data_IF_609846361786
#
_entry.id   IF_609846361786
#
_cell.length_a   1.000
_cell.length_b   1.000
_cell.length_c   1.000
_cell.angle_alpha   90.00
_cell.angle_beta   90.00
_cell.angle_gamma   90.00
#
_symmetry.space_group_name_H-M   'P 1'
#
loop_
_entity.id
_entity.type
_entity.pdbx_description
1 polymer ?
#
# COMPACT_ATOMS: atom_id res chain seq x y z
N UNK A 1 -20.39 -0.38 2.79
CA UNK A 1 -21.34 -1.95 2.61
C UNK A 1 -20.20 -2.53 2.58
N UNK A 2 -19.90 -3.73 2.93
CA UNK A 2 -18.54 -4.43 3.82
C UNK A 2 -18.64 -5.68 1.84
N UNK A 3 -17.14 -6.03 1.74
CA UNK A 3 -17.52 -7.03 0.46
C UNK A 3 -17.08 -8.47 1.18
N UNK A 4 -18.40 -8.62 0.67
CA UNK A 4 -18.99 -10.13 1.77
C UNK A 4 -18.38 -11.41 0.19
N UNK A 5 -17.55 -12.34 0.69
CA UNK A 5 -17.04 -13.64 -0.33
C UNK A 5 -17.65 -14.53 0.21
N UNK A 6 -18.84 -14.65 -0.88
CA UNK A 6 -20.23 -15.84 -0.55
C UNK A 6 -19.00 -17.10 -0.46
N UNK A 7 -17.42 -17.28 -1.18
CA UNK A 7 -17.57 -18.44 -0.72
C UNK A 7 -16.50 -19.35 0.24
N UNK A 8 -16.51 -18.31 1.38
CA UNK A 8 -15.79 -18.63 2.68
C UNK A 8 -16.89 -17.82 3.99
N UNK A 9 -18.23 -17.82 3.63
CA UNK A 9 -18.96 -17.07 4.58
C UNK A 9 -18.00 -16.00 5.86
N UNK A 10 -16.79 -15.50 5.50
CA UNK A 10 -16.22 -14.48 6.14
C UNK A 10 -16.02 -13.32 5.28
N UNK A 11 -15.72 -12.31 6.59
CA UNK A 11 -15.33 -11.06 5.94
C UNK A 11 -13.81 -11.50 5.17
N UNK A 12 -13.96 -10.47 3.73
CA UNK A 12 -12.89 -11.04 3.07
C UNK A 12 -11.31 -9.74 3.83
N UNK A 13 -10.26 -9.94 3.49
CA UNK A 13 -9.15 -9.11 4.27
C UNK A 13 -8.35 -9.07 2.93
N UNK A 14 -7.77 -7.87 2.74
CA UNK A 14 -6.73 -7.23 1.36
C UNK A 14 -5.61 -6.80 2.02
N UNK A 15 -4.33 -7.18 1.37
CA UNK A 15 -3.25 -6.71 1.90
C UNK A 15 -2.74 -5.46 0.56
N UNK A 16 -2.18 -4.39 1.21
CA UNK A 16 -1.58 -3.61 0.28
C UNK A 16 -0.08 -3.56 0.92
N UNK A 17 1.12 -3.79 0.15
CA UNK A 17 2.01 -3.66 0.10
C UNK A 17 3.04 -2.87 -0.79
N UNK A 18 3.92 -2.47 0.30
CA UNK A 18 4.87 -1.32 -0.31
C UNK A 18 6.58 -2.35 -0.14
N UNK A 19 6.98 -2.50 -1.21
CA UNK A 19 8.18 -3.37 -1.76
C UNK A 19 9.03 -2.25 -2.41
N UNK A 20 11.05 -2.28 -1.97
CA UNK A 20 11.99 -2.03 -2.62
C UNK A 20 11.57 -2.29 -4.20
N UNK A 21 12.93 -1.79 -4.86
CA UNK A 21 13.29 -2.65 -6.56
C UNK A 21 13.56 -4.21 -6.77
N UNK A 22 14.25 -4.49 -5.42
CA UNK A 22 14.52 -5.76 -5.14
C UNK A 22 13.71 -6.82 -5.02
N UNK A 23 12.39 -6.25 -4.50
CA UNK A 23 11.10 -6.93 -3.86
C UNK A 23 11.23 -6.94 -2.33
N UNK A 24 12.03 -6.66 -1.99
CA UNK A 24 12.01 -6.62 -0.01
C UNK A 24 11.12 -5.42 0.15
N UNK A 25 10.59 -6.19 1.55
CA UNK A 25 9.07 -5.64 2.07
C UNK A 25 9.55 -4.39 3.34
N UNK A 26 8.89 -3.16 2.20
CA UNK A 26 9.07 -1.79 3.34
C UNK A 26 7.82 -1.81 4.08
N UNK A 27 6.96 -1.92 3.77
CA UNK A 27 5.37 -2.07 4.53
C UNK A 27 4.21 -2.96 3.74
N UNK A 28 3.09 -3.31 5.15
CA UNK A 28 2.21 -4.11 4.96
C UNK A 28 1.19 -3.70 5.89
N UNK A 29 -0.17 -3.18 4.79
CA UNK A 29 -1.33 -2.88 5.72
C UNK A 29 -2.38 -3.85 5.11
N UNK A 30 -2.84 -4.51 6.18
CA UNK A 30 -4.20 -4.99 6.33
C UNK A 30 -5.66 -5.28 6.57
N UNK A 31 -6.42 -4.78 5.53
CA UNK A 31 -7.58 -4.42 5.90
C UNK A 31 -8.62 -5.29 5.15
N UNK A 32 -10.23 -4.75 5.39
CA UNK A 32 -11.42 -5.45 4.82
C UNK A 32 -11.32 -5.03 3.30
N UNK A 33 -11.65 -6.44 2.84
CA UNK A 33 -11.40 -6.48 1.45
C UNK A 33 -12.55 -5.40 0.77
N UNK A 34 -13.19 -4.72 1.08
CA UNK A 34 -14.06 -3.73 0.45
C UNK A 34 -12.95 -2.02 0.23
N UNK A 35 -12.14 -1.87 1.19
CA UNK A 35 -11.51 -0.72 1.83
C UNK A 35 -11.05 -0.02 0.20
N UNK A 36 -10.96 1.24 0.09
CA UNK A 36 -11.00 2.30 -1.16
C UNK A 36 -8.86 1.39 -1.15
N UNK A 37 -8.48 0.99 -2.35
CA UNK A 37 -7.31 0.97 -2.47
C UNK A 37 -6.42 1.62 -2.40
N UNK A 38 -6.70 3.24 -2.92
CA UNK A 38 -5.70 4.55 -2.88
C UNK A 38 -6.33 4.82 -1.58
N UNK A 39 -6.96 4.47 -0.81
CA UNK A 39 -6.71 4.78 0.90
C UNK A 39 -5.90 4.68 1.37
N UNK A 40 -5.72 2.99 0.89
CA UNK A 40 -4.73 1.90 1.64
C UNK A 40 -3.08 2.54 1.29
N UNK A 41 -3.27 2.47 0.05
CA UNK A 41 -1.85 2.92 -0.40
C UNK A 41 -1.15 4.09 0.05
N UNK A 42 -2.09 4.91 0.15
CA UNK A 42 -1.34 6.54 0.97
C UNK A 42 -1.71 6.50 2.35
N UNK A 43 -2.17 5.72 2.97
CA UNK A 43 -1.93 5.14 4.68
C UNK A 43 -0.54 4.64 4.57
N UNK A 44 -0.58 3.36 3.56
CA UNK A 44 0.46 2.67 4.20
C UNK A 44 1.74 3.40 3.46
N UNK A 45 2.04 4.64 2.84
CA UNK A 45 3.16 5.70 2.64
C UNK A 45 3.14 6.31 3.72
N UNK A 46 2.46 6.72 3.99
CA UNK A 46 2.12 7.80 5.15
C UNK A 46 2.74 7.44 6.43
N UNK A 47 2.30 5.74 7.27
CA UNK A 47 2.91 5.60 8.00
C UNK A 47 4.05 5.23 7.64
N UNK A 48 4.90 4.65 6.50
CA UNK A 48 6.14 4.87 6.13
C UNK A 48 6.68 5.44 6.47
N UNK A 49 6.76 6.65 6.06
CA UNK A 49 7.68 7.93 5.97
C UNK A 49 7.46 8.32 7.21
N UNK A 50 6.39 8.37 8.46
CA UNK A 50 6.14 8.81 9.75
C UNK A 50 7.62 8.05 10.43
N UNK A 51 7.43 6.22 9.81
CA UNK A 51 7.91 5.30 11.05
C UNK A 51 9.42 5.18 10.74
N UNK A 52 9.61 5.36 9.15
CA UNK A 52 11.09 5.10 8.43
C UNK A 52 11.36 6.07 7.26
N UNK A 53 11.80 7.47 7.88
CA UNK A 53 11.88 8.50 6.84
C UNK A 53 13.14 7.96 6.10
N UNK A 54 13.85 8.00 6.46
CA UNK A 54 15.39 7.18 5.76
C UNK A 54 15.33 5.98 4.72
N UNK A 55 14.16 5.28 4.96
CA UNK A 55 14.05 4.28 3.37
C UNK A 55 13.51 4.72 2.24
N UNK A 56 13.28 6.01 2.33
CA UNK A 56 12.73 6.80 0.91
C UNK A 56 13.63 8.04 0.44
N UNK A 57 14.41 8.28 1.63
CA UNK A 57 15.46 9.28 1.16
C UNK A 57 15.50 9.18 -0.65
N UNK A 58 15.79 8.23 -0.80
CA UNK A 58 16.44 7.76 -2.18
C UNK A 58 15.33 7.51 -3.43
N UNK A 59 14.18 6.97 -3.14
CA UNK A 59 13.20 7.03 -3.87
C UNK A 59 12.68 8.01 -4.96
N UNK A 60 12.43 8.44 -5.73
CA UNK A 60 12.50 8.69 -7.56
C UNK A 60 11.15 8.62 -7.71
N UNK A 61 10.82 7.29 -7.83
CA UNK A 61 9.84 6.88 -8.83
C UNK A 61 8.68 5.58 -7.38
N UNK A 62 7.74 5.25 -7.76
CA UNK A 62 7.09 4.83 -6.72
C UNK A 62 6.22 3.91 -7.69
N UNK A 63 5.79 3.11 -7.90
CA UNK A 63 4.87 1.98 -9.05
C UNK A 63 3.67 1.84 -8.26
N UNK A 64 2.81 1.76 -8.89
CA UNK A 64 1.04 1.14 -9.03
C UNK A 64 0.52 0.18 -9.35
N UNK A 65 -0.23 -1.26 -8.92
CA UNK A 65 -0.13 -2.28 -9.79
C UNK A 65 -1.52 -1.93 -10.52
N UNK A 66 -1.78 -0.84 -11.21
CA UNK A 66 -2.81 -0.15 -12.13
C UNK A 66 -2.24 0.74 -13.06
N UNK A 67 -0.95 0.56 -13.51
CA UNK A 67 -0.22 1.24 -14.54
C UNK A 67 -0.03 2.74 -14.90
N UNK A 68 -0.05 3.18 -12.70
CA UNK A 68 0.11 4.69 -12.25
C UNK A 68 1.37 5.01 -11.71
N UNK A 69 1.85 5.65 -12.32
CA UNK A 69 3.17 6.29 -11.48
C UNK A 69 3.22 7.62 -10.23
N UNK A 70 3.85 7.23 -9.41
CA UNK A 70 3.59 8.61 -8.58
C UNK A 70 5.09 8.85 -8.53
N UNK A 71 5.26 10.33 -8.46
CA UNK A 71 6.65 10.61 -8.15
C UNK A 71 6.58 10.89 -7.12
N UNK A 72 7.36 10.95 -6.07
CA UNK A 72 7.79 11.96 -5.10
C UNK A 72 8.52 12.99 -4.86
N UNK A 73 7.88 14.14 -5.81
CA UNK A 73 8.19 15.58 -5.56
C UNK A 73 7.98 15.80 -4.33
N UNK A 74 9.04 16.16 -3.26
CA UNK A 74 9.29 16.62 -2.68
C UNK A 74 8.69 15.62 -1.04
N UNK A 75 9.53 15.26 -0.23
CA UNK A 75 9.55 14.79 0.88
C UNK A 75 9.98 15.80 2.10
#
# INVERSE_FOLDING_TARGET
>A
MYGFDGGKLVKGRKRQTIVDSLGLLLKVVVSEGNAPERLLAAYALMELVKERPELLEKVEVMWVDSGRTYALTGI
#
